data_IF_949910734212
#
_entry.id   IF_949910734212
#
_cell.length_a   1.000
_cell.length_b   1.000
_cell.length_c   1.000
_cell.angle_alpha   90.00
_cell.angle_beta   90.00
_cell.angle_gamma   90.00
#
_symmetry.space_group_name_H-M   'P 1'
#
loop_
_entity.id
_entity.type
_entity.pdbx_description
1 polymer ?
#
# COMPACT_ATOMS: atom_id res chain seq x y z
N UNK A 1 6.65 20.93 -6.79
CA UNK A 1 5.63 20.44 -5.87
C UNK A 1 6.23 19.17 -5.02
N UNK A 2 5.76 18.05 -6.03
CA UNK A 2 5.77 16.48 -5.18
C UNK A 2 6.74 15.96 -4.51
N UNK A 3 8.20 16.75 -5.61
CA UNK A 3 9.63 16.03 -4.45
C UNK A 3 9.57 17.07 -2.75
N UNK A 4 8.91 18.20 -2.97
CA UNK A 4 8.92 19.03 -1.91
C UNK A 4 8.01 18.26 -0.64
N UNK A 5 7.00 17.93 -1.11
CA UNK A 5 6.10 17.36 -0.44
C UNK A 5 6.10 16.37 0.26
N UNK A 6 7.45 15.15 -0.66
CA UNK A 6 8.00 14.20 -0.14
C UNK A 6 8.52 14.33 1.13
N UNK A 7 9.65 15.78 0.82
CA UNK A 7 10.86 15.42 1.76
C UNK A 7 10.59 16.06 2.86
N UNK A 8 9.11 17.19 3.15
CA UNK A 8 8.43 17.68 4.13
C UNK A 8 8.22 16.15 4.83
N UNK A 9 7.36 15.47 4.31
CA UNK A 9 7.20 13.62 5.06
C UNK A 9 8.15 13.56 5.48
N UNK A 10 9.75 13.22 4.99
CA UNK A 10 10.61 12.46 5.44
C UNK A 10 11.18 13.21 6.55
N UNK A 11 11.09 14.57 6.45
CA UNK A 11 11.35 15.32 7.81
C UNK A 11 10.57 15.49 8.90
N UNK A 12 9.40 15.27 9.10
CA UNK A 12 8.33 15.16 9.72
C UNK A 12 9.01 13.79 10.32
N UNK A 13 8.68 12.19 9.45
CA UNK A 13 9.08 11.03 10.30
C UNK A 13 10.22 10.95 10.41
N UNK A 14 11.76 11.92 10.36
CA UNK A 14 12.64 12.05 11.01
C UNK A 14 12.76 12.59 12.78
N UNK A 15 11.91 13.51 12.49
CA UNK A 15 11.75 14.68 13.87
C UNK A 15 10.63 14.36 14.49
N UNK A 16 9.51 13.86 14.37
CA UNK A 16 8.17 13.41 15.24
C UNK A 16 8.51 12.44 16.63
N UNK A 17 9.51 11.16 16.76
CA UNK A 17 10.05 10.75 17.75
C UNK A 17 10.45 11.65 18.85
N UNK A 18 11.45 12.33 18.65
CA UNK A 18 12.13 13.54 19.47
C UNK A 18 10.88 14.31 20.34
N UNK A 19 10.06 15.05 19.51
CA UNK A 19 8.55 15.89 19.60
C UNK A 19 8.12 15.16 20.39
N UNK A 20 7.44 13.76 19.71
CA UNK A 20 6.45 12.99 20.77
C UNK A 20 6.76 12.51 22.71
N UNK A 21 8.48 12.46 22.63
CA UNK A 21 9.24 11.89 23.26
C UNK A 21 9.49 12.98 24.62
N UNK A 22 9.97 13.99 23.69
CA UNK A 22 9.70 15.64 24.77
C UNK A 22 7.82 16.03 24.95
N UNK A 23 7.07 15.83 25.05
CA UNK A 23 5.85 15.46 25.31
C UNK A 23 5.30 14.78 25.67
N UNK A 24 5.62 13.23 26.25
CA UNK A 24 5.73 12.46 27.07
C UNK A 24 6.44 12.73 27.99
N UNK A 25 7.30 12.93 28.05
CA UNK A 25 7.51 13.26 29.80
C UNK A 25 6.92 14.60 29.91
N UNK A 26 6.34 15.71 29.64
CA UNK A 26 5.28 16.68 30.24
C UNK A 26 3.92 16.16 30.65
N UNK A 27 3.43 15.30 29.80
CA UNK A 27 2.38 14.26 30.11
C UNK A 27 2.26 13.33 30.99
N UNK A 28 1.61 13.57 32.24
CA UNK A 28 1.38 12.66 33.36
C UNK A 28 -0.02 11.43 32.54
N UNK A 29 0.36 10.87 31.63
CA UNK A 29 -0.76 10.04 31.40
C UNK A 29 -0.48 8.88 30.14
N UNK A 30 -1.22 7.97 29.97
CA UNK A 30 -1.42 7.54 28.98
C UNK A 30 -1.22 7.76 27.36
N UNK A 31 -1.57 8.66 27.03
CA UNK A 31 -2.01 8.96 25.93
C UNK A 31 -1.15 9.35 24.66
N UNK A 32 0.07 9.00 25.14
CA UNK A 32 1.48 9.47 24.24
C UNK A 32 1.46 8.55 23.18
N UNK A 33 1.20 6.94 23.70
CA UNK A 33 1.37 5.74 23.11
C UNK A 33 -0.08 5.31 21.64
N UNK A 34 -0.91 6.30 21.35
CA UNK A 34 -2.35 6.11 20.60
C UNK A 34 -1.84 6.91 19.70
N UNK A 35 -1.00 8.69 19.94
CA UNK A 35 -0.71 9.20 19.02
C UNK A 35 0.31 8.80 17.41
N UNK A 36 1.25 8.04 18.27
CA UNK A 36 2.17 7.45 16.98
C UNK A 36 1.20 6.54 15.61
N UNK A 37 0.40 6.06 16.55
CA UNK A 37 -0.71 5.03 15.92
C UNK A 37 -1.67 5.45 14.94
N UNK A 38 -2.53 6.54 15.21
CA UNK A 38 -3.12 7.17 14.22
C UNK A 38 -2.39 8.06 13.34
N UNK A 39 -1.33 8.26 13.69
CA UNK A 39 -0.32 9.13 12.46
C UNK A 39 0.54 8.42 11.15
N UNK A 40 1.00 7.29 12.01
CA UNK A 40 1.70 6.09 11.20
C UNK A 40 1.18 6.15 9.59
N UNK A 41 0.04 5.39 9.72
CA UNK A 41 -0.90 5.33 8.61
C UNK A 41 -1.50 6.20 7.50
N UNK A 42 -1.38 7.58 8.14
CA UNK A 42 -1.75 8.67 7.40
C UNK A 42 -0.40 8.92 6.78
N UNK A 43 1.00 8.75 7.46
CA UNK A 43 2.53 8.79 6.63
C UNK A 43 2.19 8.21 5.14
N UNK A 44 1.86 6.68 5.48
CA UNK A 44 1.97 5.33 4.31
C UNK A 44 0.63 6.66 3.51
N UNK A 45 -0.31 6.75 3.65
CA UNK A 45 -1.59 7.04 3.45
C UNK A 45 -0.85 8.13 2.41
N UNK A 46 -0.39 9.13 2.64
CA UNK A 46 0.22 10.79 1.93
C UNK A 46 1.04 10.03 0.73
N UNK A 47 2.36 9.17 1.01
CA UNK A 47 2.72 8.64 -0.35
C UNK A 47 1.97 8.38 -0.88
N UNK A 48 0.90 7.46 -0.91
CA UNK A 48 -0.06 6.28 -1.85
C UNK A 48 -0.69 7.82 -2.34
N UNK A 49 -1.24 8.67 -1.92
CA UNK A 49 -1.74 9.95 -2.82
C UNK A 49 -0.87 10.96 -3.28
N UNK A 50 0.69 10.50 -3.33
CA UNK A 50 1.75 11.55 -4.06
C UNK A 50 1.86 10.64 -5.59
N UNK A 51 1.64 9.17 -5.50
CA UNK A 51 2.23 8.34 -6.22
C UNK A 51 1.02 7.87 -7.27
N UNK A 52 -0.70 8.36 -6.99
CA UNK A 52 -1.55 8.04 -7.65
C UNK A 52 -2.71 8.04 -7.50
N UNK A 53 -3.61 8.05 -8.73
CA UNK A 53 -4.90 9.41 -8.22
C UNK A 53 -5.69 8.18 -7.49
N UNK A 54 -5.98 8.22 -6.38
CA UNK A 54 -6.83 6.60 -6.13
C UNK A 54 -8.37 6.77 -6.57
N UNK A 55 -9.17 8.00 -6.42
CA UNK A 55 -10.15 7.89 -7.46
C UNK A 55 -10.28 7.19 -8.32
N UNK A 56 -9.17 8.12 -9.27
CA UNK A 56 -9.35 6.85 -11.05
C UNK A 56 -8.92 5.27 -10.05
N UNK A 57 -8.31 4.89 -9.46
CA UNK A 57 -8.28 3.38 -9.19
C UNK A 57 -9.66 2.92 -8.63
N UNK A 58 -10.32 3.64 -7.92
CA UNK A 58 -11.61 3.33 -7.18
C UNK A 58 -12.77 3.04 -8.59
N UNK A 59 -12.52 3.55 -9.48
CA UNK A 59 -13.30 3.69 -10.83
C UNK A 59 -12.86 2.22 -11.41
N UNK A 60 -11.51 1.76 -11.28
CA UNK A 60 -11.18 1.14 -12.19
C UNK A 60 -11.41 -0.40 -11.42
N UNK A 61 -11.76 -0.34 -10.48
CA UNK A 61 -12.75 -1.55 -9.82
C UNK A 61 -13.87 -1.46 -9.75
N UNK A 62 -15.17 -0.27 -10.02
CA UNK A 62 -16.14 -0.88 -10.32
C UNK A 62 -17.13 0.36 -9.25
N UNK A 63 -16.49 1.44 -8.73
CA UNK A 63 -16.79 2.27 -7.76
C UNK A 63 -18.42 2.70 -8.88
N UNK A 64 -18.03 3.23 -9.90
CA UNK A 64 -19.21 3.56 -10.49
C UNK A 64 -20.34 2.62 -10.88
N UNK A 65 -19.97 1.28 -11.06
CA UNK A 65 -20.63 0.11 -12.01
C UNK A 65 -19.73 -0.62 -12.50
N UNK A 66 -20.13 -1.95 -13.52
CA UNK A 66 -19.17 -2.63 -14.41
C UNK A 66 -18.31 -1.47 -15.05
N UNK A 67 -19.11 -0.94 -16.02
CA UNK A 67 -18.47 -0.34 -17.10
C UNK A 67 -17.15 1.03 -17.19
N UNK A 68 -16.15 0.07 -17.24
CA UNK A 68 -14.93 0.88 -16.60
C UNK A 68 -14.62 1.40 -17.86
N UNK A 69 -14.56 3.31 -18.23
CA UNK A 69 -14.05 3.82 -19.04
C UNK A 69 -12.83 3.50 -19.91
N UNK A 70 -12.38 3.32 -21.12
CA UNK A 70 -11.26 3.91 -22.31
C UNK A 70 -10.09 4.49 -20.99
N UNK A 71 -10.11 5.66 -20.61
CA UNK A 71 -9.41 6.81 -20.07
C UNK A 71 -8.91 6.01 -18.37
N UNK A 72 -9.91 5.50 -17.79
CA UNK A 72 -9.31 4.93 -16.43
C UNK A 72 -8.83 3.34 -16.69
N UNK A 73 -8.88 2.45 -17.53
CA UNK A 73 -7.97 1.49 -18.29
C UNK A 73 -6.77 1.85 -18.35
N UNK A 74 -6.55 3.08 -19.00
CA UNK A 74 -4.70 3.45 -19.65
C UNK A 74 -4.28 4.13 -18.79
N UNK A 75 -5.02 4.68 -17.84
CA UNK A 75 -4.27 5.13 -17.08
C UNK A 75 -3.85 4.00 -15.92
N UNK A 76 -4.65 3.40 -15.34
CA UNK A 76 -4.45 1.95 -15.14
C UNK A 76 -3.07 1.57 -15.23
N UNK A 77 -3.49 0.92 -16.81
CA UNK A 77 -2.20 0.35 -17.34
C UNK A 77 -0.97 0.73 -17.24
N UNK A 78 -1.25 2.20 -17.90
CA UNK A 78 0.12 3.18 -17.41
C UNK A 78 1.02 2.83 -15.76
N UNK A 79 0.48 3.06 -15.31
CA UNK A 79 0.17 3.25 -14.18
C UNK A 79 1.13 1.90 -13.36
N UNK A 80 0.12 1.01 -13.64
CA UNK A 80 1.29 -0.21 -13.30
C UNK A 80 2.12 -0.63 -13.53
N UNK A 81 2.64 -0.23 -14.78
CA UNK A 81 4.10 0.08 -15.18
C UNK A 81 4.86 1.02 -14.87
N UNK A 82 4.61 1.92 -14.15
CA UNK A 82 5.18 2.66 -13.73
C UNK A 82 6.31 2.85 -12.65
N UNK A 83 7.36 3.09 -11.75
CA UNK A 83 8.26 3.37 -10.72
C UNK A 83 7.38 3.78 -9.53
N UNK A 84 6.10 4.92 -9.97
CA UNK A 84 5.21 4.98 -8.99
C UNK A 84 4.09 4.16 -8.76
N UNK A 85 3.54 3.13 -9.19
CA UNK A 85 3.07 1.81 -8.84
C UNK A 85 3.74 1.22 -7.67
N UNK A 86 5.06 0.76 -7.82
CA UNK A 86 5.88 -0.19 -7.24
C UNK A 86 5.72 0.87 -5.60
N UNK A 87 6.63 1.95 -5.51
CA UNK A 87 6.49 2.70 -4.52
C UNK A 87 4.86 2.93 -3.69
N UNK A 88 4.09 3.01 -4.22
CA UNK A 88 2.62 3.38 -3.68
C UNK A 88 2.52 1.60 -3.10
N UNK A 89 2.88 0.17 -4.12
CA UNK A 89 2.80 -0.77 -3.23
C UNK A 89 3.62 -1.14 -2.44
N UNK A 90 4.88 -0.67 -2.11
CA UNK A 90 5.67 -0.35 -0.95
C UNK A 90 5.23 0.26 0.40
N UNK A 91 4.68 1.15 0.14
CA UNK A 91 3.94 1.84 1.34
C UNK A 91 2.29 0.99 1.61
N UNK A 92 1.69 0.65 0.80
CA UNK A 92 0.37 -0.31 1.03
C UNK A 92 0.91 -1.53 1.77
N UNK A 93 2.25 -1.98 1.18
CA UNK A 93 2.83 -3.40 2.35
C UNK A 93 3.39 -2.81 3.62
N UNK A 94 4.17 -1.83 3.98
CA UNK A 94 4.41 -1.42 5.14
C UNK A 94 3.21 -1.66 5.97
N UNK A 95 1.91 -0.47 5.73
CA UNK A 95 1.04 -0.27 6.34
C UNK A 95 -0.12 -1.61 6.48
N UNK A 96 0.31 -2.32 5.97
CA UNK A 96 -0.15 -3.87 5.98
C UNK A 96 0.51 -4.23 7.27
N UNK A 97 1.86 -4.04 7.23
CA UNK A 97 2.81 -4.91 8.15
C UNK A 97 2.89 -4.14 9.88
N UNK A 98 3.09 -2.59 9.90
CA UNK A 98 2.60 -1.40 11.13
C UNK A 98 0.95 -2.39 11.61
N UNK A 99 -0.16 -2.46 10.44
CA UNK A 99 -1.27 -2.73 11.30
C UNK A 99 -1.28 -4.38 11.63
N UNK A 100 -0.68 -5.09 11.18
CA UNK A 100 -0.54 -6.74 11.43
C UNK A 100 0.12 -6.68 13.07
N UNK A 101 1.04 -6.01 13.30
CA UNK A 101 1.84 -6.11 14.09
C UNK A 101 1.19 -5.34 15.58
N UNK A 102 0.05 -4.22 15.29
CA UNK A 102 -0.01 -3.47 15.92
C UNK A 102 -1.47 -4.02 17.18
N UNK A 103 -1.30 -3.89 18.15
CA UNK A 103 -2.21 -4.42 19.18
C UNK A 103 -3.25 -4.61 19.19
N UNK A 104 -4.76 -5.33 19.44
CA UNK A 104 -6.12 -4.60 19.16
C UNK A 104 -6.57 -3.76 20.26
N UNK A 105 -6.27 -3.54 21.18
CA UNK A 105 -6.91 -2.74 22.14
C UNK A 105 -6.63 -1.45 21.98
N UNK A 106 -5.93 -1.08 20.80
CA UNK A 106 -5.90 0.71 20.60
C UNK A 106 -7.29 0.93 20.02
N UNK A 107 -7.14 2.69 20.52
CA UNK A 107 -8.78 3.22 20.28
C UNK A 107 -8.08 3.28 18.42
N UNK A 108 -8.88 2.71 17.04
CA UNK A 108 -8.33 2.88 15.91
C UNK A 108 -8.27 4.55 15.54
N UNK A 109 -7.91 5.25 14.73
CA UNK A 109 -9.02 5.96 14.21
C UNK A 109 -9.46 5.98 13.14
N UNK A 110 -10.09 7.08 12.88
CA UNK A 110 -11.29 6.97 11.99
C UNK A 110 -11.27 6.62 10.83
N UNK A 111 -10.29 7.15 9.91
CA UNK A 111 -9.64 7.44 9.14
C UNK A 111 -8.87 5.63 8.52
N UNK A 112 -8.32 5.16 9.45
CA UNK A 112 -7.47 3.96 9.16
C UNK A 112 -8.25 2.58 8.65
N UNK A 113 -9.83 2.74 8.19
CA UNK A 113 -10.36 2.16 7.86
C UNK A 113 -10.43 2.56 6.60
N UNK A 114 -10.57 3.69 5.72
CA UNK A 114 -10.34 4.07 4.72
C UNK A 114 -8.87 4.52 4.03
N UNK A 115 -7.92 4.53 4.55
CA UNK A 115 -6.39 3.72 4.18
C UNK A 115 -6.07 2.35 3.93
N UNK A 116 -6.74 1.57 4.79
CA UNK A 116 -6.29 0.24 4.44
C UNK A 116 -7.44 -0.23 2.79
N UNK A 117 -8.32 0.15 3.35
CA UNK A 117 -9.58 0.22 1.63
C UNK A 117 -8.30 0.56 0.32
N UNK A 118 -7.59 2.05 0.71
CA UNK A 118 -7.03 2.49 -0.80
C UNK A 118 -5.63 1.58 -0.95
N UNK A 119 -5.17 1.03 0.02
CA UNK A 119 -4.34 -0.07 0.05
C UNK A 119 -4.56 -1.45 -0.55
N UNK A 120 -5.74 -1.66 -0.38
CA UNK A 120 -6.12 -2.70 -0.94
C UNK A 120 -6.42 -2.29 -2.58
N UNK A 121 -6.90 -1.29 -2.30
CA UNK A 121 -7.23 -1.20 -4.05
C UNK A 121 -5.74 -0.99 -5.06
N UNK A 122 -5.44 -0.41 -4.45
CA UNK A 122 -3.70 -0.22 -5.44
C UNK A 122 -3.29 -1.84 -5.36
N UNK A 123 -3.30 -2.64 -4.68
CA UNK A 123 -3.03 -4.03 -4.98
C UNK A 123 -4.05 -4.82 -6.01
N UNK A 124 -5.45 -4.69 -6.05
CA UNK A 124 -6.58 -5.32 -6.86
C UNK A 124 -5.80 -4.38 -8.30
N UNK A 125 -6.26 -3.24 -8.37
CA UNK A 125 -5.74 -2.72 -9.65
C UNK A 125 -4.21 -3.23 -10.35
N UNK A 126 -3.11 -3.31 -9.20
CA UNK A 126 -1.83 -3.63 -9.81
C UNK A 126 -1.81 -5.49 -10.36
N UNK A 127 -3.12 -6.00 -9.60
CA UNK A 127 -3.03 -7.84 -9.76
C UNK A 127 -4.48 -7.40 -11.23
N UNK A 128 -5.22 -6.81 -11.30
CA UNK A 128 -6.06 -6.93 -12.30
C UNK A 128 -5.70 -6.35 -13.84
N UNK A 129 -4.99 -5.43 -13.61
CA UNK A 129 -4.34 -5.00 -14.94
C UNK A 129 -2.90 -5.49 -15.42
N UNK A 130 -2.30 -6.35 -14.67
CA UNK A 130 -1.39 -6.87 -14.99
C UNK A 130 -1.36 -7.34 -16.64
N UNK A 131 -0.12 -7.48 -17.85
CA UNK A 131 -0.23 -7.67 -18.97
C UNK A 131 -0.37 -9.57 -19.10
N UNK A 132 -1.16 -9.97 -19.27
CA UNK A 132 -1.77 -11.32 -19.19
C UNK A 132 -0.64 -11.67 -20.59
N UNK A 133 0.31 -12.60 -20.30
CA UNK A 133 0.89 -13.34 -21.46
C UNK A 133 0.03 -14.24 -22.05
N UNK A 134 -0.53 -14.13 -23.38
CA UNK A 134 -1.62 -14.79 -23.48
C UNK A 134 -0.70 -16.16 -23.87
N UNK A 135 -1.26 -17.28 -23.23
CA UNK A 135 -0.45 -18.56 -23.57
C UNK A 135 -0.34 -19.07 -24.76
N UNK A 136 -0.75 -18.62 -26.25
CA UNK A 136 -0.78 -18.96 -27.50
C UNK A 136 -0.38 -18.03 -28.35
N UNK A 137 1.10 -17.22 -28.78
CA UNK A 137 1.60 -17.25 -29.73
C UNK A 137 2.77 -17.23 -29.78
N UNK A 138 3.57 -18.39 -30.37
CA UNK A 138 4.91 -18.86 -30.88
C UNK A 138 5.17 -17.95 -31.76
N UNK A 139 5.42 -16.44 -32.28
CA UNK A 139 6.32 -16.13 -32.97
C UNK A 139 7.02 -14.72 -32.96
N UNK A 140 7.87 -14.45 -32.16
CA UNK A 140 9.08 -13.38 -32.42
C UNK A 140 7.99 -12.33 -32.55
N UNK A 141 8.06 -11.73 -31.22
CA UNK A 141 8.23 -9.98 -31.18
C UNK A 141 9.47 -9.99 -30.46
N UNK A 142 10.77 -10.06 -31.36
CA UNK A 142 12.01 -9.47 -30.30
C UNK A 142 12.29 -7.69 -30.29
N UNK A 143 11.48 -7.29 -29.56
CA UNK A 143 11.61 -5.68 -29.48
C UNK A 143 10.89 -5.64 -28.24
N UNK A 144 10.44 -5.91 -27.16
CA UNK A 144 10.51 -5.49 -26.28
C UNK A 144 11.44 -4.96 -24.92
N UNK A 145 11.71 -3.72 -24.59
CA UNK A 145 12.58 -2.99 -23.85
C UNK A 145 12.82 -3.75 -22.46
N UNK A 146 13.85 -4.35 -22.27
CA UNK A 146 14.17 -5.17 -21.05
C UNK A 146 14.73 -4.34 -20.46
N UNK A 147 14.30 -2.59 -20.24
CA UNK A 147 14.11 -2.16 -18.92
C UNK A 147 14.20 -3.33 -17.38
N UNK A 148 15.44 -3.65 -17.17
CA UNK A 148 15.50 -4.47 -16.44
C UNK A 148 14.63 -4.58 -15.22
N UNK A 149 13.60 -5.77 -14.96
CA UNK A 149 12.65 -5.66 -13.58
C UNK A 149 13.74 -5.45 -12.14
N UNK A 150 14.70 -5.98 -12.51
CA UNK A 150 15.86 -5.97 -11.25
C UNK A 150 16.33 -4.33 -11.12
N UNK A 151 16.09 -3.22 -11.65
CA UNK A 151 16.31 -2.36 -12.14
C UNK A 151 15.47 -1.22 -11.24
N UNK A 152 14.21 -1.61 -11.42
CA UNK A 152 13.29 -0.88 -10.67
C UNK A 152 13.19 -1.56 -9.27
N UNK A 153 13.70 -2.16 -8.56
CA UNK A 153 14.10 -2.97 -7.25
C UNK A 153 15.36 -2.48 -6.97
N UNK A 154 15.84 -2.31 -7.38
CA UNK A 154 17.29 -1.73 -6.73
C UNK A 154 17.04 -0.13 -6.36
N UNK A 155 15.94 0.34 -7.60
CA UNK A 155 15.91 1.86 -7.32
C UNK A 155 14.99 2.28 -5.60
N UNK A 156 13.87 1.27 -5.30
CA UNK A 156 13.23 0.98 -4.60
C UNK A 156 14.51 1.42 -2.87
N UNK A 157 15.23 1.05 -2.80
CA UNK A 157 16.39 1.06 -1.71
C UNK A 157 16.88 1.69 -1.73
N UNK A 158 17.56 2.51 -2.79
CA UNK A 158 17.89 3.61 -2.85
C UNK A 158 16.73 4.75 -2.05
N UNK A 159 15.61 4.56 -2.09
CA UNK A 159 14.54 5.90 -1.65
C UNK A 159 14.74 6.38 -0.37
N UNK A 160 14.60 7.77 -0.46
CA UNK A 160 15.14 8.41 1.21
C UNK A 160 14.09 7.93 1.88
N UNK A 161 12.83 7.86 2.06
CA UNK A 161 11.82 7.34 3.02
C UNK A 161 12.14 5.87 3.27
N UNK A 162 12.49 4.91 2.50
CA UNK A 162 13.31 3.40 2.87
C UNK A 162 14.54 3.91 3.96
N UNK A 163 15.43 4.39 3.36
CA UNK A 163 16.28 5.11 4.35
C UNK A 163 16.12 5.44 5.70
N UNK A 164 14.83 6.59 5.79
CA UNK A 164 14.25 6.89 6.86
C UNK A 164 13.98 5.97 8.08
N UNK A 165 13.19 5.27 7.28
CA UNK A 165 12.53 3.65 8.16
C UNK A 165 13.68 3.42 8.71
N UNK A 166 14.58 2.87 7.95
CA UNK A 166 16.08 2.39 8.45
C UNK A 166 16.51 2.32 9.84
N UNK A 167 17.14 3.83 9.19
CA UNK A 167 17.69 4.55 10.38
C UNK A 167 16.80 5.01 11.38
N UNK A 168 15.75 5.07 11.81
CA UNK A 168 14.28 5.53 12.48
C UNK A 168 14.84 4.89 14.01
N UNK A 169 14.94 5.91 15.04
CA UNK A 169 13.97 5.41 16.65
C UNK A 169 12.74 4.75 16.63
N UNK A 170 12.07 5.23 15.87
CA UNK A 170 10.51 4.33 15.78
C UNK A 170 10.91 2.74 16.25
N UNK A 171 11.85 1.97 16.03
CA UNK A 171 12.29 0.53 15.59
C UNK A 171 12.12 0.39 17.48
N UNK A 172 12.06 1.25 18.36
CA UNK A 172 12.42 1.27 19.98
C UNK A 172 10.47 1.34 20.37
N UNK A 173 9.75 2.33 19.75
CA UNK A 173 8.57 2.60 20.06
C UNK A 173 7.27 1.57 19.57
N UNK A 174 7.17 1.35 18.41
CA UNK A 174 6.07 0.36 17.51
C UNK A 174 7.06 -1.04 17.71
N UNK A 175 6.20 -1.56 17.24
CA UNK A 175 6.24 -3.42 17.73
C UNK A 175 6.99 -3.69 16.44
N UNK A 176 8.05 -3.60 16.84
CA UNK A 176 9.52 -4.31 15.31
C UNK A 176 9.04 -4.76 14.65
N UNK A 177 9.87 -5.16 13.44
CA UNK A 177 9.87 -5.69 12.81
C UNK A 177 10.21 -5.97 11.86
N UNK A 178 9.79 -4.77 10.49
CA UNK A 178 9.55 -4.59 9.33
C UNK A 178 10.38 -3.79 8.88
N UNK A 179 11.58 -3.29 8.78
CA UNK A 179 12.80 -2.88 8.16
C UNK A 179 12.15 -2.19 6.10
N UNK A 180 12.53 -1.11 5.94
CA UNK A 180 12.66 -1.03 4.54
C UNK A 180 13.17 -1.90 3.03
N UNK A 181 14.41 -2.20 3.93
CA UNK A 181 15.04 -3.34 3.32
C UNK A 181 13.94 -5.00 3.18
N UNK A 182 13.29 -5.13 4.37
CA UNK A 182 12.53 -5.96 4.68
C UNK A 182 11.46 -5.90 3.54
N UNK A 183 11.32 -4.64 3.47
CA UNK A 183 9.84 -4.90 2.83
C UNK A 183 10.22 -4.25 0.95
N UNK A 184 11.07 -4.10 0.92
CA UNK A 184 11.78 -4.11 -0.68
C UNK A 184 12.08 -5.81 -0.98
N UNK A 185 12.25 -6.28 -0.54
CA UNK A 185 12.88 -7.79 -1.12
C UNK A 185 11.03 -8.61 -0.59
N UNK A 186 10.21 -8.37 0.07
CA UNK A 186 9.06 -8.75 0.28
C UNK A 186 8.12 -8.72 -1.18
N UNK A 187 7.96 -7.36 -1.18
CA UNK A 187 7.39 -6.55 -2.31
C UNK A 187 7.60 -7.52 -3.38
N UNK A 188 9.36 -7.51 -3.92
CA UNK A 188 9.57 -8.21 -5.49
C UNK A 188 9.25 -9.89 -5.15
N UNK A 189 9.56 -10.23 -4.20
CA UNK A 189 8.80 -11.64 -4.25
C UNK A 189 6.87 -12.15 -4.12
N UNK A 190 6.54 -10.74 -3.61
CA UNK A 190 4.96 -10.58 -3.98
C UNK A 190 4.56 -10.34 -4.92
N UNK A 191 5.47 -9.45 -5.58
CA UNK A 191 5.37 -9.34 -7.40
C UNK A 191 5.73 -10.57 -8.61
N UNK A 192 6.57 -11.28 -7.96
CA UNK A 192 6.44 -12.14 -8.61
C UNK A 192 6.05 -13.21 -8.71
N UNK A 193 5.14 -13.70 -7.75
CA UNK A 193 4.43 -14.42 -7.25
C UNK A 193 3.21 -14.61 -8.15
N UNK A 194 2.50 -15.83 -7.94
CA UNK A 194 0.81 -16.07 -9.14
C UNK A 194 0.16 -14.87 -8.33
N UNK A 195 -1.04 -14.56 -9.20
CA UNK A 195 -1.89 -13.63 -8.81
C UNK A 195 -2.78 -14.25 -7.04
N UNK A 196 -2.79 -15.84 -7.15
CA UNK A 196 -3.79 -16.30 -6.00
C UNK A 196 -2.65 -15.86 -4.66
N UNK A 197 -1.51 -16.48 -5.10
CA UNK A 197 -0.16 -15.80 -3.77
C UNK A 197 -0.48 -14.27 -3.76
N UNK A 198 -0.39 -13.75 -4.43
CA UNK A 198 -0.73 -12.52 -4.38
C UNK A 198 -1.37 -11.79 -3.69
N UNK A 199 -3.13 -12.56 -4.21
CA UNK A 199 -4.40 -12.24 -3.38
C UNK A 199 -3.61 -12.67 -1.87
N UNK A 200 -3.40 -13.78 -1.54
CA UNK A 200 -3.29 -14.38 -0.17
C UNK A 200 -2.44 -13.09 0.89
N UNK A 201 -0.99 -12.93 0.16
CA UNK A 201 -0.44 -12.27 0.96
C UNK A 201 -0.81 -10.62 1.15
N UNK A 202 -1.67 -10.25 0.66
CA UNK A 202 -1.93 -8.63 0.18
C UNK A 202 -3.38 -8.16 1.09
N UNK A 203 -4.76 -8.69 -0.21
CA UNK A 203 -5.75 -8.48 -0.14
C UNK A 203 -6.50 -9.09 1.16
N UNK A 204 -5.96 -10.66 1.24
CA UNK A 204 -6.81 -11.29 2.34
C UNK A 204 -6.53 -10.71 3.37
N UNK A 205 -5.23 -10.15 3.71
CA UNK A 205 -4.39 -9.44 4.92
C UNK A 205 -5.27 -8.14 5.87
N UNK A 206 -5.44 -7.73 4.76
CA UNK A 206 -6.03 -6.24 4.38
C UNK A 206 -7.46 -6.76 5.07
N UNK A 207 -7.94 -7.51 4.18
CA UNK A 207 -9.83 -7.60 4.55
C UNK A 207 -9.82 -8.15 5.93
N UNK A 208 -8.76 -8.96 6.07
CA UNK A 208 -8.83 -9.56 7.61
C UNK A 208 -8.72 -8.60 8.64
N UNK A 209 -7.61 -7.58 8.38
CA UNK A 209 -7.27 -6.58 9.00
C UNK A 209 -8.79 -5.19 9.24
N UNK A 210 -9.22 -4.84 8.38
CA UNK A 210 -10.65 -4.40 7.91
C UNK A 210 -11.86 -5.14 8.55
N UNK A 211 -12.13 -6.38 9.21
CA UNK A 211 -13.34 -7.06 9.54
C UNK A 211 -12.71 -7.34 10.99
N UNK A 212 -10.75 -7.02 11.50
CA UNK A 212 -10.84 -6.72 13.15
C UNK A 212 -10.92 -5.99 13.39
N UNK A 213 -10.75 -4.67 12.81
CA UNK A 213 -11.30 -2.92 12.82
C UNK A 213 -12.39 -2.65 13.78
N UNK A 214 -13.67 -3.42 13.22
CA UNK A 214 -14.73 -3.23 13.61
C UNK A 214 -16.24 -4.25 12.99
N UNK A 215 -16.58 -4.33 14.26
CA UNK A 215 -17.94 -5.33 14.38
C UNK A 215 -19.29 -4.85 13.72
N UNK A 216 -18.97 -3.63 12.75
CA UNK A 216 -19.98 -2.89 11.93
C UNK A 216 -19.21 -1.62 11.60
N UNK A 217 -20.31 -0.94 10.68
CA UNK A 217 -20.01 0.16 9.84
C UNK A 217 -19.58 0.17 8.69
N UNK A 218 -18.53 1.07 8.39
CA UNK A 218 -17.47 1.59 7.14
C UNK A 218 -16.37 -0.12 6.86
N UNK A 219 -15.71 -0.05 8.03
CA UNK A 219 -14.68 -0.95 7.80
C UNK A 219 -15.43 -2.16 7.44
N UNK A 220 -16.39 -2.82 7.87
CA UNK A 220 -16.81 -4.23 7.12
C UNK A 220 -17.32 -3.71 5.60
N UNK A 221 -17.80 -2.87 5.30
CA UNK A 221 -18.00 -2.62 3.99
C UNK A 221 -17.24 -2.47 3.30
N UNK A 222 -15.90 -1.62 3.54
CA UNK A 222 -14.61 -1.99 2.68
C UNK A 222 -14.13 -3.66 2.93
N UNK A 223 -14.27 -4.59 3.51
CA UNK A 223 -14.20 -5.64 4.02
C UNK A 223 -14.93 -6.37 3.02
N UNK A 224 -16.00 -6.36 2.53
CA UNK A 224 -16.72 -7.19 2.14
C UNK A 224 -16.62 -6.73 0.42
N UNK A 225 -16.07 -5.19 -0.33
CA UNK A 225 -15.58 -5.03 -1.12
C UNK A 225 -14.70 -5.60 -1.91
N UNK A 226 -13.56 -6.08 -0.68
CA UNK A 226 -12.28 -6.37 -0.83
C UNK A 226 -12.46 -8.06 -1.35
N UNK A 227 -13.37 -8.66 -0.32
CA UNK A 227 -13.99 -9.99 -0.34
C UNK A 227 -14.73 -10.46 -1.74
N UNK A 228 -14.84 -9.75 -2.19
CA UNK A 228 -15.59 -9.42 -3.90
C UNK A 228 -14.35 -9.55 -4.94
N UNK A 229 -13.69 -8.42 -4.54
CA UNK A 229 -11.95 -9.05 -5.52
C UNK A 229 -11.26 -9.85 -5.20
N UNK A 230 -11.36 -10.33 -3.79
CA UNK A 230 -10.51 -12.06 -3.43
C UNK A 230 -11.11 -13.31 -4.66
N UNK A 231 -12.62 -13.01 -4.58
CA UNK A 231 -13.44 -13.83 -5.01
C UNK A 231 -13.30 -13.88 -6.64
N UNK A 232 -13.60 -12.94 -7.20
CA UNK A 232 -13.37 -12.75 -8.43
C UNK A 232 -12.17 -12.68 -9.13
N UNK A 233 -12.16 -13.96 -10.40
CA UNK A 233 -11.57 -13.78 -11.35
C UNK A 233 -10.53 -12.88 -12.20
N UNK A 234 -9.44 -12.66 -12.15
CA UNK A 234 -9.29 -10.71 -12.93
C UNK A 234 -9.75 -11.10 -14.79
N UNK A 235 -10.77 -12.16 -15.42
CA UNK A 235 -11.75 -12.55 -16.09
C UNK A 235 -12.63 -12.23 -16.59
N UNK A 236 -13.25 -12.05 -15.46
CA UNK A 236 -15.08 -11.73 -15.35
C UNK A 236 -15.17 -9.87 -15.32
N UNK A 237 -14.29 -9.09 -16.04
CA UNK A 237 -14.27 -7.66 -15.86
C UNK A 237 -14.03 -7.36 -17.41
N UNK A 238 -13.54 -7.95 -18.08
CA UNK A 238 -12.97 -7.62 -19.62
C UNK A 238 -14.09 -8.79 -20.81
N UNK A 239 -15.04 -8.45 -20.84
CA UNK A 239 -16.17 -9.08 -22.00
C UNK A 239 -16.95 -7.64 -22.15
#
# INVERSE_FOLDING_TARGET
MITQLESELISWHRTFPDYSATRAEQATGSTVTELPFSLMPLWHYSFMTLMTDLDVLELAIGKDGPDVSHSVRQYVSSWISSPDSKRCLLHALLLQNFMVNTSMGSVMAIHTPRILFAAAVCWACYMLYQPSIPSSSSLSAQFTVHTDRTDVFESLELLPEIRAMDSSTWSSTLPSGFTGKQASAALKSILTANTAEMKAATLCVLETMLRRLGTGGISRRFADIIQILIAGDGNDWVD
#
